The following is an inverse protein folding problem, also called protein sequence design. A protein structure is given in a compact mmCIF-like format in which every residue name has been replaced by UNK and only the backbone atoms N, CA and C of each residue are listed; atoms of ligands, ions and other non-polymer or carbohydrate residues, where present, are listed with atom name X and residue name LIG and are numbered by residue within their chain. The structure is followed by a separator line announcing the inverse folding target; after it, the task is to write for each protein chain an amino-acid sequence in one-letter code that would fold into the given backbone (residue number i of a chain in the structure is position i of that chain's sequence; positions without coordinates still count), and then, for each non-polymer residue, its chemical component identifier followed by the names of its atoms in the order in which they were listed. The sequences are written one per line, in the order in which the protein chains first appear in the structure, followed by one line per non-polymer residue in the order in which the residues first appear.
data_IF_328141848466
#
_entry.id   IF_328141848466
#
_cell.length_a   1.000
_cell.length_b   1.000
_cell.length_c   1.000
_cell.angle_alpha   90.00
_cell.angle_beta   90.00
_cell.angle_gamma   90.00
#
_symmetry.space_group_name_H-M   'P 1'
#
loop_
_entity.id
_entity.type
_entity.pdbx_description
1 polymer ?
#
# COMPACT_ATOMS: atom_id res chain seq x y z
N UNK A 1 44.95 -21.69 4.73
CA UNK A 1 44.30 -20.62 4.40
C UNK A 1 43.20 -20.60 5.19
N UNK A 2 42.89 -20.22 6.22
CA UNK A 2 41.96 -20.13 7.08
C UNK A 2 40.51 -19.22 6.23
N UNK A 3 39.65 -19.66 6.07
CA UNK A 3 38.06 -18.78 5.66
C UNK A 3 37.48 -18.43 6.83
N UNK A 4 37.72 -17.48 7.40
CA UNK A 4 36.69 -16.73 8.02
C UNK A 4 35.47 -16.59 7.63
N UNK A 5 34.49 -17.34 7.90
CA UNK A 5 33.26 -16.67 7.59
C UNK A 5 32.41 -15.55 8.01
N UNK A 6 31.92 -14.87 6.75
CA UNK A 6 31.74 -13.12 7.37
C UNK A 6 30.54 -13.61 8.27
N UNK A 7 30.33 -13.90 9.23
CA UNK A 7 29.01 -13.55 9.42
C UNK A 7 28.56 -12.41 9.59
N UNK A 8 27.50 -11.71 8.35
CA UNK A 8 26.60 -10.77 8.55
C UNK A 8 25.45 -11.03 9.84
N UNK A 9 25.90 -10.07 11.18
CA UNK A 9 25.15 -9.50 11.89
C UNK A 9 24.10 -8.97 11.45
N UNK A 10 22.91 -9.17 11.11
CA UNK A 10 21.69 -8.74 10.76
C UNK A 10 21.60 -7.94 11.44
N UNK A 11 21.38 -6.84 10.92
CA UNK A 11 21.62 -5.10 12.04
C UNK A 11 19.97 -5.75 12.92
N UNK A 12 20.22 -5.45 14.09
CA UNK A 12 19.21 -5.40 14.74
C UNK A 12 18.09 -4.61 14.68
N UNK A 13 18.47 -3.62 13.44
CA UNK A 13 17.73 -2.16 13.04
C UNK A 13 16.65 -2.79 12.51
N UNK A 14 16.19 -3.97 12.39
CA UNK A 14 14.92 -4.25 11.02
C UNK A 14 13.68 -3.32 12.68
N UNK A 15 13.16 -2.35 12.50
CA UNK A 15 12.03 -1.72 13.23
C UNK A 15 11.62 -2.62 13.01
N UNK A 16 10.87 -3.37 13.93
CA UNK A 16 9.66 -3.81 13.62
C UNK A 16 8.81 -3.36 13.99
N UNK A 17 7.93 -3.10 12.57
CA UNK A 17 6.82 -1.62 12.52
C UNK A 17 5.72 -2.09 13.59
N UNK A 18 4.96 -1.54 14.39
CA UNK A 18 4.36 -1.64 15.19
C UNK A 18 2.53 -2.05 13.93
N UNK A 19 1.60 -2.72 14.32
CA UNK A 19 0.79 -3.20 13.66
C UNK A 19 0.16 -1.65 12.82
N UNK A 20 -0.14 -0.37 13.34
CA UNK A 20 -0.64 0.35 13.56
C UNK A 20 0.33 1.17 11.91
N UNK A 21 1.79 0.91 11.82
CA UNK A 21 2.75 1.30 10.57
C UNK A 21 2.54 0.54 9.63
N UNK A 22 2.16 -1.00 9.85
CA UNK A 22 2.22 -1.88 8.76
C UNK A 22 1.26 -1.48 8.08
N UNK A 23 -0.24 -0.89 8.54
CA UNK A 23 -1.59 -0.30 8.06
C UNK A 23 -1.35 0.80 7.22
N UNK A 24 -0.70 1.70 8.03
CA UNK A 24 0.13 2.94 7.30
C UNK A 24 0.83 2.49 5.83
N UNK A 25 1.32 1.78 5.77
CA UNK A 25 2.54 1.23 4.84
C UNK A 25 1.48 1.16 3.67
N UNK A 26 0.46 -0.11 4.14
CA UNK A 26 -0.60 -0.95 3.40
C UNK A 26 -1.29 0.16 2.20
N UNK A 27 -1.83 0.89 3.10
CA UNK A 27 -2.78 2.03 3.11
C UNK A 27 -1.52 2.73 1.87
N UNK A 28 -0.58 3.54 2.25
CA UNK A 28 0.08 3.97 1.28
C UNK A 28 0.58 3.90 0.12
N UNK A 29 0.50 2.59 0.02
CA UNK A 29 0.27 1.64 -0.77
C UNK A 29 -0.64 1.58 -2.22
N UNK A 30 -1.63 1.55 -1.84
CA UNK A 30 -3.01 1.19 -2.67
C UNK A 30 -3.50 2.63 -2.64
N UNK A 31 -3.31 3.68 -2.34
CA UNK A 31 -3.49 5.12 -2.50
C UNK A 31 -2.45 4.95 -3.78
N UNK A 32 -1.65 5.10 -3.66
CA UNK A 32 -0.28 5.18 -4.78
C UNK A 32 -0.74 4.37 -6.04
N UNK A 33 -1.23 2.86 -6.18
CA UNK A 33 -1.53 2.33 -7.00
C UNK A 33 -3.03 2.93 -7.55
N UNK A 34 -4.31 3.11 -6.86
CA UNK A 34 -5.09 4.36 -7.05
C UNK A 34 -4.63 5.16 -8.37
N UNK A 35 -3.88 5.95 -7.74
CA UNK A 35 -3.51 7.08 -8.72
C UNK A 35 -2.66 6.71 -9.62
N UNK A 36 -2.15 5.55 -9.66
CA UNK A 36 -1.48 5.40 -10.72
C UNK A 36 -2.65 4.72 -11.94
N UNK A 37 -3.65 4.56 -11.80
CA UNK A 37 -5.16 4.10 -11.71
C UNK A 37 -5.64 4.83 -12.71
N UNK A 38 -5.89 6.09 -11.83
CA UNK A 38 -6.12 7.65 -12.41
C UNK A 38 -5.32 8.26 -13.73
N UNK A 39 -4.34 7.68 -13.73
CA UNK A 39 -3.59 7.85 -14.60
C UNK A 39 -3.19 7.39 -15.82
N UNK A 40 -4.12 6.21 -15.78
CA UNK A 40 -4.15 5.11 -16.87
C UNK A 40 -3.07 3.92 -16.71
N UNK A 41 -2.21 4.17 -15.94
CA UNK A 41 -1.13 2.86 -15.12
C UNK A 41 -1.31 1.66 -15.40
N UNK A 42 -2.33 1.43 -14.53
CA UNK A 42 -2.46 0.48 -13.59
C UNK A 42 -4.31 -0.08 -14.79
N UNK A 43 -4.32 -1.47 -14.20
CA UNK A 43 -5.96 -2.22 -14.81
C UNK A 43 -6.61 -1.78 -14.03
N UNK A 44 -8.21 -1.96 -14.46
CA UNK A 44 -9.05 -1.77 -13.48
C UNK A 44 -9.46 -3.14 -12.48
N UNK A 45 -8.76 -4.29 -12.45
CA UNK A 45 -8.48 -5.57 -11.62
C UNK A 45 -7.76 -5.18 -10.43
N UNK A 46 -6.68 -4.37 -10.88
CA UNK A 46 -5.73 -4.16 -10.00
C UNK A 46 -6.21 -2.95 -8.90
N UNK A 47 -6.75 -1.87 -9.58
CA UNK A 47 -7.57 -0.83 -8.62
C UNK A 47 -8.69 -1.36 -7.64
N UNK A 48 -9.73 -1.99 -8.53
CA UNK A 48 -10.94 -2.72 -7.55
C UNK A 48 -9.89 -3.83 -6.29
N UNK A 49 -9.23 -4.46 -6.65
CA UNK A 49 -8.54 -4.82 -5.37
C UNK A 49 -7.87 -4.19 -4.55
N UNK A 50 -7.17 -2.84 -4.36
CA UNK A 50 -6.65 -2.06 -3.83
C UNK A 50 -7.84 -1.19 -3.45
N UNK A 51 -9.24 -0.96 -3.50
CA UNK A 51 -9.95 -0.34 -2.71
C UNK A 51 -10.66 -1.25 -1.87
N UNK A 52 -10.59 -2.78 -2.38
CA UNK A 52 -11.18 -3.85 -1.73
C UNK A 52 -9.91 -4.10 -0.21
N UNK A 53 -9.22 -3.72 -0.60
CA UNK A 53 -8.07 -4.33 1.13
C UNK A 53 -8.31 -2.79 1.63
N UNK A 54 -8.48 -1.43 1.38
CA UNK A 54 -8.92 -0.38 1.73
C UNK A 54 -9.96 -0.18 2.83
N UNK A 55 -10.88 -0.73 2.37
CA UNK A 55 -12.04 -1.48 2.69
C UNK A 55 -12.01 -2.11 4.00
N UNK A 56 -11.31 -3.37 3.64
CA UNK A 56 -10.90 -4.53 4.73
C UNK A 56 -10.20 -3.60 5.99
N UNK A 57 -9.59 -2.53 5.72
CA UNK A 57 -8.77 -1.93 6.64
C UNK A 57 -9.67 -1.20 7.28
N UNK A 58 -10.86 -1.02 6.95
CA UNK A 58 -12.10 0.02 7.50
C UNK A 58 -11.86 1.50 6.53
N UNK A 59 -11.33 1.65 6.05
CA UNK A 59 -11.73 2.98 5.16
C UNK A 59 -13.23 3.07 4.48
N UNK A 60 -13.68 4.45 4.74
CA UNK A 60 -14.72 4.62 3.61
C UNK A 60 -14.22 5.29 2.40
N UNK A 61 -15.31 4.39 1.44
CA UNK A 61 -15.35 4.98 0.17
C UNK A 61 -14.76 6.68 -0.16
N UNK A 62 -15.12 7.30 0.52
CA UNK A 62 -14.95 8.84 0.76
C UNK A 62 -13.63 9.46 1.06
N UNK A 63 -12.94 8.60 2.20
CA UNK A 63 -11.56 8.87 2.51
C UNK A 63 -10.72 7.95 1.49
N UNK A 64 -10.68 6.96 0.73
CA UNK A 64 -10.69 6.49 -0.26
C UNK A 64 -10.08 7.67 -1.29
N UNK A 65 -11.41 7.54 -1.50
CA UNK A 65 -11.24 9.05 -2.53
C UNK A 65 -10.60 10.45 -2.25
N UNK A 66 -10.76 10.87 -1.14
CA UNK A 66 -9.87 12.05 -1.00
C UNK A 66 -8.54 11.53 -0.62
N UNK A 67 -7.64 10.72 0.04
CA UNK A 67 -6.51 10.19 0.06
C UNK A 67 -5.80 10.02 -1.78
N UNK A 68 -6.64 9.32 -2.55
CA UNK A 68 -5.98 9.38 -3.80
C UNK A 68 -6.75 10.41 -4.66
N UNK A 69 -7.33 11.70 -4.28
CA UNK A 69 -7.35 13.19 -4.66
C UNK A 69 -8.28 12.92 -5.80
N UNK A 70 -9.07 11.79 -5.82
CA UNK A 70 -9.97 11.72 -6.84
C UNK A 70 -11.23 12.29 -6.71
N UNK A 71 -12.40 12.27 -7.73
CA UNK A 71 -14.01 12.39 -7.21
C UNK A 71 -14.18 10.64 -7.23
N UNK A 72 -15.13 10.58 -6.33
CA UNK A 72 -15.86 9.36 -6.36
C UNK A 72 -16.46 8.56 -7.35
N UNK A 73 -17.27 9.72 -8.56
CA UNK A 73 -16.96 9.08 -9.79
C UNK A 73 -16.09 8.27 -10.66
N UNK A 74 -15.14 8.55 -10.42
CA UNK A 74 -14.13 8.27 -11.17
C UNK A 74 -13.03 6.82 -10.61
N UNK A 75 -13.76 6.77 -9.25
CA UNK A 75 -13.68 4.99 -8.76
C UNK A 75 -15.12 4.39 -8.77
N UNK A 76 -15.16 3.79 -10.63
CA UNK A 76 -16.52 2.67 -9.85
C UNK A 76 -16.87 1.32 -9.40
N UNK A 77 -15.87 1.29 -8.88
CA UNK A 77 -15.45 0.02 -7.99
C UNK A 77 -15.32 0.37 -6.33
N UNK A 78 -15.57 1.53 -6.34
CA UNK A 78 -15.80 2.42 -4.51
C UNK A 78 -16.77 2.09 -3.88
#
# INVERSE_FOLDING_TARGET
MSYSAIRFQMSDEVKRLSNNEIDKLVISYHIKELKRYLKGGETKESAKCSCDILKQLGMTPFQIAKAAKCKLVSLPFV
#
